data_IF_497143164418
#
_entry.id   IF_497143164418
#
_cell.length_a   1.000
_cell.length_b   1.000
_cell.length_c   1.000
_cell.angle_alpha   90.00
_cell.angle_beta   90.00
_cell.angle_gamma   90.00
#
_symmetry.space_group_name_H-M   'P 1'
#
loop_
_entity.id
_entity.type
_entity.pdbx_description
1 polymer ?
#
# COMPACT_ATOMS: atom_id res chain seq x y z
N UNK A 1 -11.89 13.00 12.88
CA UNK A 1 -11.75 11.36 13.75
C UNK A 1 -10.95 11.03 12.06
N UNK A 2 -9.64 11.09 12.45
CA UNK A 2 -8.73 10.02 11.24
C UNK A 2 -9.01 8.84 11.53
N UNK A 3 -9.96 8.41 10.21
CA UNK A 3 -9.72 6.73 10.16
C UNK A 3 -8.43 6.74 9.48
N UNK A 4 -7.66 6.28 10.25
CA UNK A 4 -6.65 5.22 9.79
C UNK A 4 -6.85 4.31 9.44
N UNK A 5 -7.11 4.07 7.91
CA UNK A 5 -7.36 1.94 7.39
C UNK A 5 -6.45 1.60 7.28
N UNK A 6 -5.95 0.39 8.83
CA UNK A 6 -4.96 -0.26 8.60
C UNK A 6 -4.75 -0.80 7.33
N UNK A 7 -3.40 -1.35 7.15
CA UNK A 7 -3.13 -2.27 6.23
C UNK A 7 -3.73 -3.83 6.43
N UNK A 8 -4.85 -3.88 5.14
CA UNK A 8 -5.75 -5.67 5.69
C UNK A 8 -4.19 -6.57 5.51
N UNK A 9 -4.25 -7.88 5.45
CA UNK A 9 -3.66 -8.73 5.19
C UNK A 9 -3.70 -8.80 3.31
N UNK A 10 -4.69 -8.78 2.66
CA UNK A 10 -4.93 -8.32 1.39
C UNK A 10 -3.66 -7.42 0.89
N UNK A 11 -3.43 -6.00 1.19
CA UNK A 11 -2.92 -4.77 1.32
C UNK A 11 -1.47 -5.25 1.70
N UNK A 12 -1.19 -6.22 2.67
CA UNK A 12 0.14 -6.83 2.72
C UNK A 12 0.80 -7.11 2.00
N UNK A 13 -0.22 -8.05 1.38
CA UNK A 13 0.50 -9.04 0.30
C UNK A 13 0.59 -8.46 -1.51
N UNK A 14 -0.49 -7.80 -1.54
CA UNK A 14 -0.12 -6.78 -2.63
C UNK A 14 1.08 -5.97 -3.27
N UNK A 15 1.22 -4.99 -1.45
CA UNK A 15 2.00 -4.81 -1.21
C UNK A 15 3.59 -5.05 -1.53
N UNK A 16 4.20 -6.54 -1.31
CA UNK A 16 4.92 -7.64 -1.20
C UNK A 16 5.18 -7.79 -2.89
N UNK A 17 3.68 -8.75 -3.17
CA UNK A 17 4.01 -8.92 -4.56
C UNK A 17 4.48 -7.28 -5.51
N UNK A 18 3.97 -6.34 -5.52
CA UNK A 18 4.32 -4.98 -6.15
C UNK A 18 6.26 -5.14 -5.95
N UNK A 19 6.25 -4.89 -4.92
CA UNK A 19 7.62 -4.43 -4.77
C UNK A 19 9.09 -5.42 -5.13
N UNK A 20 8.06 -6.66 -5.22
CA UNK A 20 8.99 -7.78 -6.02
C UNK A 20 8.76 -7.69 -7.74
N UNK A 21 7.79 -6.93 -8.18
CA UNK A 21 7.72 -5.97 -9.18
C UNK A 21 8.30 -4.85 -9.59
N UNK A 22 8.88 -4.17 -8.76
CA UNK A 22 9.31 -3.19 -9.18
C UNK A 22 8.70 -1.76 -8.94
N UNK A 23 7.53 -2.36 -8.48
CA UNK A 23 6.71 -0.76 -8.24
C UNK A 23 7.41 0.25 -7.02
N UNK A 24 7.16 1.54 -7.10
CA UNK A 24 7.30 2.59 -6.31
C UNK A 24 6.60 2.20 -5.26
N UNK A 25 6.74 2.59 -4.25
CA UNK A 25 5.51 2.74 -2.98
C UNK A 25 4.55 4.29 -3.23
N UNK A 26 4.43 4.97 -4.33
CA UNK A 26 3.67 6.10 -4.51
C UNK A 26 2.78 5.45 -5.48
N UNK A 27 2.99 4.23 -6.57
CA UNK A 27 1.94 3.71 -7.15
C UNK A 27 1.59 2.26 -6.38
N UNK A 28 1.59 2.04 -5.60
CA UNK A 28 1.35 1.21 -4.69
C UNK A 28 0.30 1.86 -3.71
N UNK A 29 0.62 2.87 -2.71
CA UNK A 29 -0.29 3.95 -2.54
C UNK A 29 -1.24 4.48 -3.23
N UNK A 30 -1.08 5.07 -4.61
CA UNK A 30 -2.75 4.87 -5.00
C UNK A 30 -3.08 4.06 -5.12
N UNK A 31 -2.90 2.68 -6.08
CA UNK A 31 -3.66 1.09 -5.66
C UNK A 31 -4.51 1.07 -4.81
N UNK A 32 -4.10 1.31 -3.21
CA UNK A 32 -4.64 1.11 -1.84
C UNK A 32 -5.19 2.55 -1.28
N UNK A 33 -5.16 3.50 -2.06
CA UNK A 33 -5.72 4.43 -1.65
C UNK A 33 -5.32 4.68 -0.06
N UNK A 34 -4.20 4.75 -0.11
CA UNK A 34 -3.37 5.16 1.11
C UNK A 34 -2.11 6.10 0.77
N UNK A 35 -1.92 6.90 2.06
CA UNK A 35 -0.22 7.35 1.86
C UNK A 35 0.59 6.90 1.68
N UNK A 36 1.98 7.50 0.70
CA UNK A 36 2.73 6.99 0.17
C UNK A 36 3.88 5.99 1.68
N UNK A 37 3.42 7.23 2.96
CA UNK A 37 4.15 6.55 4.25
C UNK A 37 3.66 5.37 5.07
N UNK A 38 2.57 5.10 3.85
CA UNK A 38 2.22 3.69 4.91
C UNK A 38 2.28 2.27 4.23
N UNK A 39 2.90 2.69 2.92
CA UNK A 39 3.46 1.10 1.95
C UNK A 39 4.89 1.11 2.61
#
# INVERSE_FOLDING_TARGET
MTNHKHLTLDDRSYIQTSLNSDFSFRRIAEQLNKHPSTI
#
